data_IF_984865055254
#
_entry.id   IF_984865055254
#
_cell.length_a   1.000
_cell.length_b   1.000
_cell.length_c   1.000
_cell.angle_alpha   90.00
_cell.angle_beta   90.00
_cell.angle_gamma   90.00
#
_symmetry.space_group_name_H-M   'P 1'
#
loop_
_entity.id
_entity.type
_entity.pdbx_description
1 polymer ?
#
# COMPACT_ATOMS: atom_id res chain seq x y z
N UNK A 1 35.14 12.52 -6.82
CA UNK A 1 35.96 12.64 -8.26
C UNK A 1 36.67 12.28 -8.52
N UNK A 2 37.47 11.23 -7.93
CA UNK A 2 38.47 10.51 -8.36
C UNK A 2 37.68 9.23 -9.17
N UNK A 3 36.96 8.74 -8.34
CA UNK A 3 36.12 7.89 -8.42
C UNK A 3 35.00 8.10 -9.97
N UNK A 4 34.68 9.23 -9.72
CA UNK A 4 33.91 9.41 -11.35
C UNK A 4 35.14 8.97 -13.08
N UNK A 5 35.96 9.48 -12.29
CA UNK A 5 36.93 9.40 -13.67
C UNK A 5 37.59 8.19 -13.68
N UNK A 6 37.77 7.17 -13.29
CA UNK A 6 37.89 5.78 -13.03
C UNK A 6 36.98 4.67 -13.27
N UNK A 7 35.12 5.41 -13.61
CA UNK A 7 34.25 4.37 -13.49
C UNK A 7 34.36 3.48 -15.32
N UNK A 8 35.00 3.66 -16.04
CA UNK A 8 35.71 2.97 -17.16
C UNK A 8 36.49 2.04 -17.06
N UNK A 9 37.14 2.15 -15.75
CA UNK A 9 38.07 0.86 -15.33
C UNK A 9 37.29 -0.02 -13.97
N UNK A 10 36.38 0.15 -13.80
CA UNK A 10 35.92 -0.57 -12.41
C UNK A 10 35.29 -1.84 -13.18
N UNK A 11 35.36 -2.54 -12.53
CA UNK A 11 35.45 -4.32 -12.83
C UNK A 11 34.11 -4.50 -12.35
N UNK A 12 33.25 -5.56 -12.97
CA UNK A 12 31.40 -5.78 -12.60
C UNK A 12 31.82 -5.91 -10.79
N UNK A 13 32.57 -6.39 -10.37
CA UNK A 13 32.74 -6.83 -8.93
C UNK A 13 32.50 -5.17 -7.82
N UNK A 14 33.48 -4.25 -8.63
CA UNK A 14 33.90 -3.05 -7.94
C UNK A 14 32.52 -2.03 -8.13
N UNK A 15 31.90 -2.37 -9.09
CA UNK A 15 30.63 -1.67 -9.35
C UNK A 15 29.39 -2.16 -8.61
N UNK A 16 29.46 -3.73 -8.42
CA UNK A 16 28.94 -4.15 -7.36
C UNK A 16 29.21 -3.91 -5.73
N UNK A 17 30.35 -3.91 -5.35
CA UNK A 17 30.93 -3.32 -4.24
C UNK A 17 30.61 -1.79 -3.81
N UNK A 18 30.51 -1.32 -4.68
CA UNK A 18 30.56 0.55 -4.71
C UNK A 18 28.86 1.04 -3.95
N UNK A 19 28.24 0.06 -4.39
CA UNK A 19 26.95 0.19 -3.32
C UNK A 19 27.00 0.32 -2.01
N UNK A 20 27.38 -0.64 -1.22
CA UNK A 20 27.80 -0.73 0.01
C UNK A 20 28.46 0.30 0.22
N UNK A 21 29.68 0.52 -0.33
CA UNK A 21 31.12 1.54 0.08
C UNK A 21 30.16 3.14 0.36
N UNK A 22 29.51 3.31 -0.74
CA UNK A 22 28.32 4.43 -0.61
C UNK A 22 27.76 4.50 0.54
N UNK A 23 26.98 3.09 1.20
CA UNK A 23 26.17 2.80 1.88
C UNK A 23 27.21 3.30 2.98
N UNK A 24 28.10 2.40 3.36
CA UNK A 24 28.56 2.87 4.59
C UNK A 24 29.61 4.21 4.95
N UNK A 25 29.59 4.86 4.17
CA UNK A 25 30.36 6.45 3.92
C UNK A 25 28.99 6.66 3.96
N UNK A 26 27.57 6.97 4.25
CA UNK A 26 26.34 7.17 4.00
C UNK A 26 26.32 8.71 3.07
N UNK A 27 26.95 8.22 1.57
CA UNK A 27 27.09 9.00 0.48
C UNK A 27 26.27 8.79 -0.39
N UNK A 28 25.21 9.77 -0.70
CA UNK A 28 24.42 9.25 -1.62
C UNK A 28 24.99 10.39 -3.27
N UNK A 29 26.09 9.66 -4.01
CA UNK A 29 25.89 10.04 -5.53
C UNK A 29 25.81 9.28 -6.26
N UNK A 30 24.72 10.01 -6.80
CA UNK A 30 23.25 9.41 -7.82
C UNK A 30 23.96 9.29 -8.99
N UNK A 31 24.96 9.92 -9.67
CA UNK A 31 25.35 9.43 -10.77
C UNK A 31 26.44 8.22 -10.58
N UNK A 32 27.17 8.17 -9.75
CA UNK A 32 28.04 7.04 -9.42
C UNK A 32 27.16 5.56 -9.27
N UNK A 33 26.23 5.76 -8.43
CA UNK A 33 24.77 4.66 -8.64
C UNK A 33 23.84 4.04 -9.58
N UNK A 34 24.00 5.53 -10.27
CA UNK A 34 23.28 5.10 -12.18
C UNK A 34 23.92 4.59 -12.88
N UNK A 35 25.68 4.55 -12.49
CA UNK A 35 26.61 4.18 -13.76
C UNK A 35 26.63 2.39 -13.16
N UNK A 36 26.67 2.42 -12.01
CA UNK A 36 27.26 0.76 -11.04
C UNK A 36 25.95 0.41 -11.66
N UNK A 37 24.85 1.16 -11.31
CA UNK A 37 23.06 0.50 -11.78
C UNK A 37 23.24 -0.44 -13.34
N UNK A 38 23.77 0.37 -13.93
CA UNK A 38 24.08 -0.11 -15.10
C UNK A 38 24.89 -1.28 -15.99
N UNK A 39 26.00 -1.31 -15.04
CA UNK A 39 26.65 -2.17 -14.76
C UNK A 39 26.39 -3.53 -14.00
N UNK A 40 25.83 -3.21 -12.93
CA UNK A 40 24.97 -4.37 -11.92
C UNK A 40 24.15 -5.65 -13.40
N UNK A 41 23.22 -4.48 -14.21
CA UNK A 41 22.29 -4.73 -14.76
C UNK A 41 22.18 -5.64 -16.17
N UNK A 42 23.98 -5.41 -16.69
CA UNK A 42 24.41 -5.80 -17.75
C UNK A 42 25.16 -7.24 -16.89
N UNK A 43 25.54 -7.61 -16.11
CA UNK A 43 26.34 -8.51 -15.53
C UNK A 43 25.29 -9.22 -14.20
N UNK A 44 24.39 -9.29 -14.24
CA UNK A 44 23.33 -9.80 -13.51
C UNK A 44 23.55 -11.32 -13.61
N UNK A 45 23.55 -11.80 -14.60
CA UNK A 45 24.00 -13.74 -14.99
C UNK A 45 24.68 -14.09 -13.73
N UNK A 46 23.90 -14.77 -13.06
CA UNK A 46 25.48 -15.61 -12.00
C UNK A 46 25.42 -14.80 -10.78
N UNK A 47 25.08 -13.44 -10.72
CA UNK A 47 25.29 -12.59 -9.60
C UNK A 47 24.64 -13.24 -8.23
N UNK A 48 25.43 -13.58 -7.37
CA UNK A 48 25.08 -14.35 -6.03
C UNK A 48 23.77 -13.46 -5.21
N UNK A 49 23.21 -14.55 -4.73
CA UNK A 49 21.92 -14.16 -3.43
C UNK A 49 22.79 -12.59 -2.78
N UNK A 50 23.89 -12.57 -2.05
CA UNK A 50 24.24 -11.92 -1.01
C UNK A 50 24.32 -10.34 -1.77
N UNK A 51 24.91 -10.50 -2.97
CA UNK A 51 25.21 -9.24 -3.61
C UNK A 51 24.16 -8.33 -4.12
N UNK A 52 22.86 -9.01 -4.56
CA UNK A 52 22.09 -8.66 -4.64
C UNK A 52 20.94 -7.95 -3.90
N UNK A 53 21.27 -8.61 -2.12
CA UNK A 53 20.45 -8.46 -1.10
C UNK A 53 21.27 -7.10 -0.69
N UNK A 54 22.78 -6.82 -0.92
CA UNK A 54 23.63 -5.92 -0.61
C UNK A 54 22.89 -4.50 -1.35
N UNK A 55 23.10 -4.88 -2.48
CA UNK A 55 22.27 -3.72 -3.20
C UNK A 55 21.39 -3.12 -3.12
N UNK A 56 20.39 -3.85 -2.97
CA UNK A 56 19.10 -3.48 -2.40
C UNK A 56 18.57 -2.72 -1.09
N UNK A 57 20.00 -3.09 -0.09
CA UNK A 57 19.88 -3.07 1.26
C UNK A 57 20.61 -1.34 1.14
N UNK A 58 21.47 -1.41 0.24
CA UNK A 58 22.62 -0.13 0.63
C UNK A 58 21.07 1.06 -0.70
N UNK A 59 20.55 0.49 -1.35
CA UNK A 59 19.54 1.26 -1.84
C UNK A 59 18.53 2.23 -0.66
N UNK A 60 18.09 1.16 -0.20
CA UNK A 60 17.08 1.81 0.82
C UNK A 60 18.13 2.68 1.57
N UNK A 61 18.95 2.49 2.35
CA UNK A 61 19.79 2.97 2.90
C UNK A 61 20.44 4.83 2.61
N UNK A 62 20.66 4.55 1.56
CA UNK A 62 20.63 5.55 0.76
C UNK A 62 20.08 6.42 0.35
N UNK A 63 18.17 5.75 0.44
CA UNK A 63 17.12 6.65 -0.24
C UNK A 63 17.44 6.27 -1.50
N UNK A 64 18.30 5.80 -2.48
CA UNK A 64 18.53 5.46 -3.97
C UNK A 64 17.20 4.41 -4.89
N UNK A 65 16.90 5.60 -5.53
CA UNK A 65 15.44 4.62 -6.16
C UNK A 65 15.78 4.56 -7.85
N UNK A 66 15.89 3.35 -8.12
CA UNK A 66 16.13 3.22 -9.42
C UNK A 66 15.31 1.97 -9.92
N UNK A 67 14.35 2.69 -10.94
CA UNK A 67 13.33 1.73 -11.31
C UNK A 67 14.10 0.37 -12.42
N UNK A 68 14.77 1.17 -13.32
CA UNK A 68 15.73 -0.16 -13.87
C UNK A 68 16.54 -1.19 -13.32
N UNK A 69 17.14 -0.70 -12.10
CA UNK A 69 17.85 -1.79 -11.28
C UNK A 69 17.28 -2.51 -10.89
N UNK A 70 16.06 -2.53 -9.68
CA UNK A 70 15.16 -3.05 -9.01
C UNK A 70 14.18 -3.88 -9.66
N UNK A 71 13.57 -3.56 -11.01
CA UNK A 71 12.94 -4.16 -12.83
C UNK A 71 14.29 -5.46 -12.85
N UNK A 72 15.34 -4.99 -13.51
CA UNK A 72 16.43 -5.61 -13.44
C UNK A 72 16.88 -6.94 -12.74
N UNK A 73 16.86 -6.23 -11.47
CA UNK A 73 17.40 -7.50 -10.47
C UNK A 73 15.90 -8.39 -10.10
N UNK A 74 14.30 -7.59 -9.99
CA UNK A 74 12.85 -8.88 -10.07
C UNK A 74 12.74 -9.70 -11.22
N UNK A 75 13.23 -9.30 -12.36
CA UNK A 75 13.48 -10.16 -13.32
C UNK A 75 14.39 -10.86 -13.80
N UNK A 76 15.66 -11.11 -13.47
CA UNK A 76 16.22 -11.94 -12.89
C UNK A 76 16.51 -12.67 -12.05
N UNK A 77 15.73 -12.79 -11.05
CA UNK A 77 15.02 -13.16 -9.79
C UNK A 77 13.79 -14.08 -10.44
N UNK A 78 13.23 -13.84 -11.54
CA UNK A 78 11.75 -14.47 -11.59
C UNK A 78 12.25 -15.79 -12.95
N UNK A 79 13.15 -14.90 -13.62
CA UNK A 79 13.27 -16.21 -14.73
C UNK A 79 14.53 -17.37 -14.30
N UNK A 80 15.21 -17.14 -12.61
CA UNK A 80 15.91 -18.12 -12.46
C UNK A 80 15.01 -18.62 -11.09
N UNK A 81 13.33 -18.42 -11.07
CA UNK A 81 13.09 -18.52 -9.56
C UNK A 81 13.02 -20.32 -9.01
N UNK A 82 13.53 -20.85 -10.11
CA UNK A 82 13.76 -22.26 -9.66
C UNK A 82 15.02 -22.67 -8.87
N UNK A 83 15.57 -22.61 -9.16
CA UNK A 83 17.63 -22.23 -8.51
C UNK A 83 17.47 -21.65 -7.10
N UNK A 84 16.24 -20.91 -6.75
CA UNK A 84 16.66 -19.95 -5.27
C UNK A 84 15.56 -20.71 -4.47
N UNK A 85 15.89 -20.83 -2.97
CA UNK A 85 15.22 -21.56 -1.78
C UNK A 85 14.38 -20.47 -1.78
N UNK A 86 13.02 -20.80 -1.48
CA UNK A 86 11.74 -20.09 -1.03
C UNK A 86 12.11 -18.75 -0.36
N UNK A 87 13.41 -18.98 0.86
CA UNK A 87 13.56 -17.86 2.10
C UNK A 87 14.08 -16.73 1.36
N UNK A 88 15.08 -17.18 0.39
CA UNK A 88 16.17 -15.93 0.03
C UNK A 88 14.89 -15.23 -0.79
N UNK A 89 14.26 -15.98 -1.58
CA UNK A 89 13.21 -15.41 -2.69
C UNK A 89 12.05 -14.27 -1.64
N UNK A 90 12.20 -15.05 -0.80
CA UNK A 90 11.07 -14.20 0.48
C UNK A 90 12.06 -12.54 1.05
N UNK A 91 13.20 -12.92 1.27
CA UNK A 91 13.76 -11.91 1.27
C UNK A 91 14.44 -10.48 0.46
N UNK A 92 14.19 -10.69 -0.66
CA UNK A 92 14.16 -10.12 -1.57
C UNK A 92 13.03 -9.25 -1.29
N UNK A 93 11.99 -9.72 -1.65
CA UNK A 93 10.67 -9.60 -1.62
C UNK A 93 10.46 -8.55 -0.31
N UNK A 94 10.78 -8.69 0.69
CA UNK A 94 11.21 -8.12 1.68
C UNK A 94 11.86 -6.51 1.77
N UNK A 95 12.56 -6.71 0.98
CA UNK A 95 13.72 -5.73 0.33
C UNK A 95 13.25 -4.65 -0.84
N UNK A 96 12.05 -5.61 -1.79
CA UNK A 96 11.36 -4.64 -2.45
C UNK A 96 10.39 -3.94 -1.20
N UNK A 97 9.93 -4.30 -0.86
CA UNK A 97 8.57 -4.19 -0.19
C UNK A 97 9.29 -2.53 0.53
N UNK A 98 10.12 -3.02 1.43
CA UNK A 98 10.43 -1.76 1.92
C UNK A 98 11.28 -0.52 1.36
N UNK A 99 11.66 -0.82 -0.19
CA UNK A 99 11.80 0.13 -1.27
C UNK A 99 10.14 0.84 -1.93
N UNK A 100 8.89 0.06 -1.68
CA UNK A 100 8.23 0.51 -2.11
C UNK A 100 7.96 -0.58 -3.70
N UNK A 101 8.65 -1.38 -4.04
CA UNK A 101 8.96 -1.48 -5.18
C UNK A 101 7.97 -2.61 -5.59
N UNK A 102 6.77 -3.08 -6.33
CA UNK A 102 6.07 -3.89 -6.72
C UNK A 102 6.59 -4.98 -7.92
N UNK A 103 7.07 -6.14 -8.00
CA UNK A 103 7.21 -6.70 -8.87
C UNK A 103 5.87 -7.97 -9.57
N UNK A 104 5.09 -7.41 -10.55
CA UNK A 104 4.21 -8.74 -10.54
C UNK A 104 4.62 -9.68 -11.12
N UNK A 105 5.22 -10.14 -11.76
CA UNK A 105 5.57 -11.85 -12.21
C UNK A 105 6.74 -12.25 -11.36
N UNK A 106 7.12 -11.71 -10.31
CA UNK A 106 8.09 -12.32 -9.33
C UNK A 106 7.17 -12.50 -8.63
N UNK A 107 6.32 -11.46 -8.23
CA UNK A 107 5.14 -12.24 -6.88
C UNK A 107 4.55 -13.09 -7.43
N UNK A 108 3.73 -13.46 -8.46
CA UNK A 108 3.14 -13.95 -9.05
C UNK A 108 3.43 -15.74 -8.78
N UNK A 109 4.56 -15.16 -9.71
CA UNK A 109 5.57 -16.67 -9.43
C UNK A 109 5.88 -17.55 -7.93
N UNK A 110 6.04 -16.41 -7.01
CA UNK A 110 6.37 -16.89 -5.20
C UNK A 110 4.75 -17.12 -5.04
N UNK A 111 3.61 -16.33 -5.40
CA UNK A 111 2.77 -16.62 -4.57
C UNK A 111 2.33 -18.58 -4.94
N UNK A 112 2.42 -19.02 -6.12
CA UNK A 112 2.27 -20.42 -6.83
C UNK A 112 3.21 -20.86 -6.21
N UNK A 113 4.62 -20.96 -5.80
CA UNK A 113 5.54 -22.07 -5.18
C UNK A 113 5.29 -22.14 -3.77
N UNK A 114 4.31 -21.29 -3.28
CA UNK A 114 3.57 -21.22 -1.85
C UNK A 114 2.49 -21.98 -2.03
N UNK A 115 1.91 -21.92 -2.74
CA UNK A 115 0.42 -22.54 -3.13
C UNK A 115 0.88 -24.16 -3.12
N UNK A 116 2.07 -24.32 -4.28
CA UNK A 116 2.28 -25.52 -4.05
C UNK A 116 3.25 -26.54 -3.10
N UNK A 117 3.75 -25.74 -2.31
CA UNK A 117 4.39 -26.63 -0.92
C UNK A 117 3.98 -25.67 0.67
N UNK A 118 2.94 -25.81 0.43
CA UNK A 118 2.39 -24.79 1.94
C UNK A 118 3.57 -25.62 3.47
N UNK A 119 3.65 -26.89 3.15
CA UNK A 119 4.46 -27.11 4.43
C UNK A 119 5.87 -26.84 4.65
N UNK A 120 6.19 -26.10 3.69
CA UNK A 120 7.79 -25.55 3.54
C UNK A 120 7.39 -24.43 4.31
N UNK A 121 6.59 -23.58 4.65
CA UNK A 121 6.21 -22.46 5.82
C UNK A 121 6.56 -22.59 6.92
N UNK A 122 7.18 -21.67 7.65
CA UNK A 122 7.15 -21.42 9.10
C UNK A 122 6.38 -20.24 9.63
N UNK A 123 6.00 -20.04 10.53
CA UNK A 123 5.37 -19.03 11.48
C UNK A 123 5.81 -17.77 11.10
N UNK A 124 7.26 -17.57 11.04
CA UNK A 124 7.67 -16.15 10.19
C UNK A 124 8.02 -15.89 9.05
N UNK A 125 7.99 -16.64 7.88
CA UNK A 125 7.78 -16.36 6.63
C UNK A 125 6.25 -15.93 6.27
N UNK A 126 5.00 -16.89 7.47
CA UNK A 126 4.11 -16.48 6.99
C UNK A 126 3.28 -15.11 7.33
N UNK A 127 4.05 -14.95 8.37
CA UNK A 127 3.84 -12.76 8.87
C UNK A 127 4.53 -12.41 7.74
N UNK A 128 5.65 -12.41 7.36
CA UNK A 128 6.54 -12.12 6.26
C UNK A 128 5.80 -12.01 4.88
N UNK A 129 5.09 -12.70 4.35
CA UNK A 129 4.94 -12.74 2.99
C UNK A 129 3.15 -11.87 3.41
N UNK A 130 2.29 -12.50 4.47
CA UNK A 130 1.35 -11.80 4.25
C UNK A 130 1.64 -10.11 4.20
N UNK A 131 2.76 -9.63 5.33
CA UNK A 131 2.88 -8.37 5.56
C UNK A 131 3.48 -7.91 4.06
N UNK A 132 4.30 -8.52 2.84
CA UNK A 132 4.55 -8.17 1.90
C UNK A 132 3.29 -8.10 1.02
N UNK A 133 2.62 -9.23 0.34
CA UNK A 133 1.61 -8.78 -0.03
C UNK A 133 -0.02 -7.91 0.12
N UNK A 134 -0.16 -7.74 1.34
CA UNK A 134 -0.85 -6.59 2.17
C UNK A 134 -0.72 -5.51 1.69
N UNK A 135 1.29 -5.00 2.19
CA UNK A 135 1.64 -3.69 1.85
C UNK A 135 1.75 -3.57 0.83
N UNK A 136 2.31 -4.04 -0.18
CA UNK A 136 2.21 -3.53 -1.93
C UNK A 136 0.92 -4.01 -2.47
N UNK A 137 0.04 -4.24 -1.87
CA UNK A 137 -1.24 -4.80 -2.66
C UNK A 137 -1.69 -5.65 -3.40
N UNK A 138 -1.06 -6.66 -3.17
CA UNK A 138 -0.63 -7.07 -4.39
C UNK A 138 -1.91 -8.76 -4.72
N UNK A 139 -2.30 -8.72 -5.77
CA UNK A 139 -3.60 -9.73 -5.87
C UNK A 139 -2.99 -10.40 -7.55
N UNK A 140 -3.36 -11.77 -7.66
CA UNK A 140 -3.22 -12.66 -8.60
C UNK A 140 -4.23 -13.52 -9.16
N UNK A 141 -4.79 -12.99 -10.29
CA UNK A 141 -6.55 -13.79 -10.68
C UNK A 141 -6.95 -14.11 -9.51
N UNK A 142 -7.36 -15.57 -10.13
CA UNK A 142 -8.81 -16.53 -9.17
C UNK A 142 -7.54 -17.07 -8.02
N UNK A 143 -6.21 -16.99 -7.96
CA UNK A 143 -5.30 -17.69 -7.51
C UNK A 143 -5.01 -16.86 -5.54
N UNK A 144 -5.37 -15.49 -5.77
CA UNK A 144 -5.72 -14.93 -4.36
C UNK A 144 -6.04 -15.53 -3.35
N UNK A 145 -7.50 -16.06 -3.77
CA UNK A 145 -8.24 -16.71 -2.45
C UNK A 145 -7.70 -17.65 -2.18
N UNK A 146 -7.35 -18.64 -2.89
CA UNK A 146 -6.22 -19.85 -2.96
C UNK A 146 -5.12 -19.86 -2.04
N UNK A 147 -4.42 -18.65 -2.44
CA UNK A 147 -3.40 -18.34 -1.73
C UNK A 147 -3.70 -17.99 0.01
N UNK A 148 -4.96 -16.51 0.08
CA UNK A 148 -5.11 -16.37 1.10
C UNK A 148 -5.77 -17.78 2.38
N UNK A 149 -6.21 -18.20 1.74
CA UNK A 149 -6.96 -19.53 2.59
C UNK A 149 -5.95 -20.66 2.48
N UNK A 150 -4.50 -20.56 2.28
CA UNK A 150 -3.01 -21.31 2.23
C UNK A 150 -2.71 -20.91 3.34
N UNK A 151 -2.37 -19.53 3.45
CA UNK A 151 -1.71 -18.39 4.56
C UNK A 151 -2.69 -18.84 5.88
N UNK A 152 -4.15 -18.13 5.52
CA UNK A 152 -5.00 -18.44 6.98
C UNK A 152 -4.93 -20.00 7.58
N UNK A 153 -5.07 -20.69 6.50
CA UNK A 153 -5.13 -22.60 7.42
C UNK A 153 -3.17 -22.55 7.82
N UNK A 154 -2.57 -22.95 7.34
CA UNK A 154 -1.01 -22.84 7.70
C UNK A 154 -1.00 -22.06 9.15
N UNK A 155 -0.99 -20.55 9.20
CA UNK A 155 -0.96 -19.53 10.26
C UNK A 155 -2.03 -20.33 11.43
N UNK A 156 -3.29 -20.77 11.27
CA UNK A 156 -3.91 -21.43 12.07
C UNK A 156 -3.73 -22.36 13.03
N UNK A 157 -2.49 -23.59 12.40
CA UNK A 157 -1.88 -24.67 12.93
C UNK A 157 -0.68 -23.52 13.57
N UNK A 158 -0.24 -22.91 13.94
CA UNK A 158 0.41 -22.08 14.84
C UNK A 158 -0.06 -21.40 16.00
N UNK A 159 -1.60 -21.53 16.24
CA UNK A 159 -2.31 -20.56 16.83
C UNK A 159 -1.87 -20.63 18.58
N UNK A 160 -1.78 -21.63 19.13
CA UNK A 160 -0.90 -21.99 20.46
C UNK A 160 0.27 -21.56 20.59
N UNK A 161 1.11 -21.13 20.05
CA UNK A 161 2.49 -20.51 19.87
C UNK A 161 2.65 -19.13 19.30
N UNK A 162 1.44 -18.24 18.67
CA UNK A 162 2.27 -17.30 18.09
C UNK A 162 1.26 -16.16 19.45
N UNK A 163 1.95 -15.25 19.07
CA UNK A 163 2.08 -14.30 20.66
C UNK A 163 0.60 -13.28 19.58
N UNK A 164 0.10 -12.55 20.59
CA UNK A 164 -1.07 -11.50 20.59
C UNK A 164 -0.75 -10.38 19.54
N UNK A 165 0.61 -9.91 19.43
CA UNK A 165 0.94 -9.22 18.27
C UNK A 165 1.35 -9.56 16.94
N UNK A 166 2.00 -10.91 17.04
CA UNK A 166 2.05 -11.42 15.60
C UNK A 166 0.92 -11.82 14.90
N UNK A 167 -0.36 -12.39 15.71
CA UNK A 167 -1.30 -12.87 15.30
C UNK A 167 -2.33 -11.66 14.42
N UNK A 168 -2.32 -10.76 15.72
CA UNK A 168 -2.31 -8.77 15.05
C UNK A 168 -2.16 -8.94 13.83
N UNK A 169 -0.71 -8.74 13.99
CA UNK A 169 0.35 -7.97 12.28
C UNK A 169 -0.11 -9.16 11.37
N UNK A 170 -0.66 -10.22 11.29
CA UNK A 170 -1.00 -11.20 9.80
C UNK A 170 -2.55 -11.22 10.33
N UNK A 171 -3.63 -10.70 11.05
CA UNK A 171 -4.82 -10.61 10.75
C UNK A 171 -5.37 -9.26 10.20
N UNK A 172 -4.13 -7.95 10.42
CA UNK A 172 -4.36 -6.49 9.85
C UNK A 172 -3.94 -7.01 8.85
N UNK A 173 -3.07 -8.00 8.09
CA UNK A 173 -2.16 -7.97 6.58
C UNK A 173 -3.74 -8.57 5.87
N UNK A 174 -4.68 -9.61 6.53
CA UNK A 174 -6.04 -10.12 5.98
C UNK A 174 -6.38 -9.32 5.43
N UNK A 175 -6.94 -8.10 6.42
CA UNK A 175 -7.61 -7.30 6.56
C UNK A 175 -7.32 -5.95 5.38
N UNK A 176 -6.45 -5.67 5.02
CA UNK A 176 -5.87 -5.09 3.84
C UNK A 176 -6.11 -5.69 2.27
N UNK A 177 -6.06 -6.94 2.48
CA UNK A 177 -6.04 -7.59 1.71
C UNK A 177 -7.64 -8.50 1.33
N UNK A 178 -8.51 -7.78 2.24
CA UNK A 178 -9.78 -7.59 1.90
C UNK A 178 -10.61 -9.02 2.06
N UNK A 179 -9.48 -10.30 3.33
CA UNK A 179 -9.89 -11.26 3.75
C UNK A 179 -9.92 -11.40 5.41
N UNK A 180 -11.45 -12.49 5.68
CA UNK A 180 -11.21 -12.23 6.96
C UNK A 180 -11.44 -13.66 7.31
N UNK A 181 -10.52 -14.30 8.09
CA UNK A 181 -10.24 -15.56 8.38
C UNK A 181 -10.99 -15.47 9.75
N UNK A 182 -11.67 -16.12 9.99
CA UNK A 182 -12.48 -15.67 11.39
C UNK A 182 -11.98 -16.65 12.63
N UNK A 183 -11.47 -17.87 12.75
CA UNK A 183 -10.18 -18.62 13.02
C UNK A 183 -9.56 -17.76 13.87
N UNK A 184 -8.67 -16.98 12.93
CA UNK A 184 -7.84 -16.22 13.15
C UNK A 184 -8.30 -14.53 14.12
N UNK A 185 -8.99 -14.45 13.75
CA UNK A 185 -9.92 -13.63 14.21
C UNK A 185 -10.50 -13.38 15.47
N UNK A 186 -10.97 -14.06 16.17
CA UNK A 186 -12.43 -14.34 17.09
C UNK A 186 -10.87 -14.54 18.64
N UNK A 187 -9.72 -15.24 18.20
CA UNK A 187 -8.81 -14.90 19.40
C UNK A 187 -8.68 -13.62 19.97
N UNK A 188 -8.50 -13.01 18.44
CA UNK A 188 -8.05 -11.44 19.19
C UNK A 188 -9.15 -10.54 19.64
N UNK A 189 -10.30 -10.87 19.81
CA UNK A 189 -11.51 -10.72 20.35
C UNK A 189 -11.84 -10.82 21.31
N UNK A 190 -10.81 -11.33 22.17
CA UNK A 190 -10.82 -11.74 23.60
C UNK A 190 -10.36 -10.64 24.59
N UNK A 191 -10.88 -9.99 25.40
CA UNK A 191 -11.21 -9.24 26.59
C UNK A 191 -9.59 -8.86 26.92
N UNK A 192 -8.86 -9.82 27.30
CA UNK A 192 -8.09 -10.23 27.99
C UNK A 192 -6.40 -10.08 27.01
N UNK A 193 -6.61 -10.53 25.49
CA UNK A 193 -5.80 -10.22 24.20
C UNK A 193 -5.59 -8.70 23.77
N UNK A 194 -7.12 -8.06 24.13
CA UNK A 194 -7.26 -6.73 23.76
C UNK A 194 -6.41 -5.62 24.76
N UNK A 195 -6.79 -6.23 25.98
CA UNK A 195 -5.99 -5.40 26.97
C UNK A 195 -4.73 -5.62 27.10
N UNK A 196 -4.43 -6.83 26.68
CA UNK A 196 -3.01 -6.86 26.30
C UNK A 196 -1.99 -5.89 25.39
N UNK A 197 -2.69 -6.53 24.08
CA UNK A 197 -2.30 -5.10 23.12
C UNK A 197 -2.72 -3.92 22.95
N UNK A 198 -3.45 -3.06 24.11
CA UNK A 198 -3.87 -2.07 24.23
C UNK A 198 -3.04 -1.12 25.20
N UNK A 199 -2.30 -2.56 26.06
CA UNK A 199 -1.04 -1.78 27.04
C UNK A 199 0.44 -1.74 26.58
N UNK A 200 0.44 -2.27 25.02
CA UNK A 200 1.21 -2.03 24.21
C UNK A 200 1.52 -0.85 23.69
N UNK A 201 2.59 -0.72 22.96
CA UNK A 201 2.82 -0.05 21.87
C UNK A 201 1.60 0.81 20.62
N UNK A 202 1.70 2.27 20.83
CA UNK A 202 0.76 2.85 19.83
C UNK A 202 0.65 2.30 18.64
N UNK A 203 1.42 1.17 18.05
CA UNK A 203 1.28 0.98 16.71
C UNK A 203 0.56 -0.35 16.53
N UNK A 204 0.04 -0.78 18.28
CA UNK A 204 -1.24 -2.13 18.32
C UNK A 204 -2.23 -1.44 18.40
N UNK A 205 -2.02 -0.33 18.92
CA UNK A 205 -3.89 0.12 18.98
C UNK A 205 -3.69 1.30 17.44
N UNK A 206 -3.43 1.37 16.65
CA UNK A 206 -3.00 1.94 15.12
C UNK A 206 -4.07 0.61 14.75
N UNK A 207 -3.31 -0.72 14.55
CA UNK A 207 -3.56 -2.43 13.92
C UNK A 207 -5.22 -2.34 15.01
N UNK A 208 -5.78 -2.41 16.11
CA UNK A 208 -6.48 -2.39 16.22
C UNK A 208 -7.93 -1.68 15.83
N UNK A 209 -7.81 -0.45 15.78
CA UNK A 209 -8.42 0.62 14.65
C UNK A 209 -8.78 -0.27 13.27
N UNK A 210 -7.83 -0.43 12.64
CA UNK A 210 -7.98 -0.90 11.31
C UNK A 210 -8.72 -2.17 11.18
N UNK A 211 -8.50 -3.00 12.52
CA UNK A 211 -9.62 -4.39 12.75
C UNK A 211 -10.88 -3.80 12.79
N UNK A 212 -11.34 -2.65 14.22
CA UNK A 212 -12.27 -2.74 13.86
C UNK A 212 -13.00 -2.20 13.09
N UNK A 213 -12.70 -1.00 12.08
CA UNK A 213 -12.75 -0.71 10.72
C UNK A 213 -12.91 -1.58 9.51
N UNK A 214 -12.37 -2.60 9.39
CA UNK A 214 -12.69 -3.73 8.24
C UNK A 214 -13.76 -4.72 9.32
N UNK A 215 -13.67 -5.06 10.62
CA UNK A 215 -15.21 -5.56 11.25
C UNK A 215 -16.71 -5.07 10.81
N UNK A 216 -17.01 -4.19 11.08
CA UNK A 216 -17.71 -2.99 11.02
C UNK A 216 -18.01 -2.34 9.72
N UNK A 217 -17.17 -2.65 8.53
CA UNK A 217 -17.46 -2.20 7.08
C UNK A 217 -17.13 -3.24 6.01
N UNK A 218 -16.39 -3.74 6.47
CA UNK A 218 -16.17 -5.08 5.19
C UNK A 218 -17.42 -6.36 5.51
N UNK A 219 -17.63 -6.99 6.92
CA UNK A 219 -18.37 -8.03 7.23
C UNK A 219 -19.59 -7.55 7.85
N UNK A 220 -19.65 -6.61 8.66
CA UNK A 220 -20.83 -5.69 9.02
C UNK A 220 -20.97 -6.63 10.71
N UNK A 221 -20.12 -6.92 11.13
CA UNK A 221 -20.33 -7.56 12.51
C UNK A 221 -20.17 -6.51 13.51
N UNK A 222 -21.37 -6.96 14.74
CA UNK A 222 -22.02 -6.06 15.49
C UNK A 222 -21.25 -6.52 16.83
N UNK A 223 -20.39 -7.31 16.71
CA UNK A 223 -20.15 -7.33 18.14
C UNK A 223 -18.69 -6.34 18.55
N UNK A 224 -18.69 -5.69 17.89
CA UNK A 224 -17.05 -4.64 17.55
C UNK A 224 -16.98 -3.63 18.66
N UNK A 225 -17.61 -3.59 19.41
CA UNK A 225 -18.13 -2.29 20.34
C UNK A 225 -16.85 -1.59 21.21
N UNK A 226 -16.29 -2.91 21.74
CA UNK A 226 -15.35 -2.90 22.66
C UNK A 226 -13.89 -3.19 22.27
N UNK A 227 -13.34 -2.85 20.87
CA UNK A 227 -11.93 -2.77 20.25
C UNK A 227 -11.84 -1.07 20.39
N UNK A 228 -12.58 -0.29 20.17
CA UNK A 228 -12.52 0.73 19.65
C UNK A 228 -11.16 1.68 21.06
N UNK A 229 -10.15 1.81 20.35
CA UNK A 229 -9.44 2.65 21.68
C UNK A 229 -9.95 4.07 21.50
N UNK A 230 -9.33 4.81 22.27
CA UNK A 230 -10.06 6.40 22.52
C UNK A 230 -10.17 6.85 21.08
N UNK A 231 -10.65 8.01 21.03
CA UNK A 231 -10.25 8.80 19.54
C UNK A 231 -8.80 9.31 19.64
N UNK A 232 -8.63 8.98 18.40
CA UNK A 232 -6.90 9.69 18.58
C UNK A 232 -7.41 11.55 18.66
N UNK A 233 -6.57 12.34 19.17
CA UNK A 233 -7.35 13.92 19.08
C UNK A 233 -6.65 13.99 17.49
N UNK A 234 -7.92 14.24 17.16
CA UNK A 234 -7.53 15.11 15.98
C UNK A 234 -6.26 16.06 15.37
N UNK A 235 -5.17 15.14 15.06
CA UNK A 235 -4.55 15.79 14.24
C UNK A 235 -4.40 16.65 13.30
N UNK A 236 -4.73 18.21 13.43
CA UNK A 236 -4.99 19.24 12.22
C UNK A 236 -4.26 18.62 11.34
N UNK A 237 -4.70 17.44 10.20
CA UNK A 237 -3.99 17.73 8.86
C UNK A 237 -4.60 18.64 8.26
N UNK A 238 -4.16 19.73 7.81
CA UNK A 238 -3.96 20.79 6.86
C UNK A 238 -4.26 20.27 5.46
N UNK A 239 -5.31 20.45 4.92
CA UNK A 239 -4.96 19.78 3.49
C UNK A 239 -4.95 20.96 2.71
N UNK A 240 -4.32 19.99 1.36
CA UNK A 240 -3.50 21.08 0.54
C UNK A 240 -4.51 22.04 0.15
N UNK A 241 -3.35 23.39 0.68
CA UNK A 241 -4.35 24.33 0.27
C UNK A 241 -3.92 25.09 -1.04
N UNK A 242 -3.42 24.48 -2.20
CA UNK A 242 -3.53 24.75 -3.64
C UNK A 242 -4.58 23.56 -4.15
N UNK A 243 -5.07 22.81 -3.80
CA UNK A 243 -6.30 22.15 -4.30
C UNK A 243 -7.18 22.45 -3.49
N UNK A 244 -7.14 23.14 -2.44
CA UNK A 244 -8.52 24.18 -1.86
C UNK A 244 -9.16 25.20 -2.83
N UNK A 245 -8.13 25.55 -2.98
CA UNK A 245 -7.83 27.06 -3.68
C UNK A 245 -8.79 26.69 -5.01
N UNK A 246 -8.32 25.77 -5.58
CA UNK A 246 -8.96 25.36 -6.87
C UNK A 246 -10.25 24.85 -6.68
N UNK A 247 -10.86 24.11 -5.81
CA UNK A 247 -11.78 23.78 -5.75
C UNK A 247 -13.15 25.19 -5.25
N UNK A 248 -12.26 25.85 -4.81
CA UNK A 248 -13.02 27.18 -4.27
C UNK A 248 -12.90 28.12 -6.00
N UNK A 249 -12.18 28.17 -6.69
CA UNK A 249 -12.78 28.68 -7.78
C UNK A 249 -13.60 28.01 -8.82
N UNK A 250 -13.33 26.62 -8.37
CA UNK A 250 -14.12 25.96 -9.68
C UNK A 250 -16.24 25.36 -9.38
N UNK A 251 -16.10 25.73 -8.04
CA UNK A 251 -17.00 25.16 -7.41
C UNK A 251 -18.19 26.04 -6.49
N UNK A 252 -17.41 27.26 -5.89
CA UNK A 252 -17.37 28.43 -5.13
C UNK A 252 -17.65 27.96 -3.55
N UNK A 253 -16.82 28.75 -2.61
CA UNK A 253 -17.48 28.59 -1.50
C UNK A 253 -18.56 27.82 -0.94
N UNK A 254 -18.48 27.19 0.03
CA UNK A 254 -19.62 26.34 0.74
C UNK A 254 -20.65 25.52 0.18
N UNK A 255 -19.90 24.92 -1.33
CA UNK A 255 -19.94 23.86 -2.33
C UNK A 255 -18.80 22.42 -1.85
N UNK A 256 -17.97 22.52 -0.88
CA UNK A 256 -17.51 21.54 -0.43
C UNK A 256 -17.27 21.67 1.19
N UNK A 257 -16.56 20.57 2.04
CA UNK A 257 -15.89 20.57 3.51
C UNK A 257 -14.56 20.04 3.55
N UNK A 258 -14.11 21.10 4.08
CA UNK A 258 -12.63 20.63 4.26
C UNK A 258 -12.69 19.78 5.70
N UNK A 259 -11.34 18.93 5.49
CA UNK A 259 -11.15 18.42 6.69
C UNK A 259 -12.00 17.41 7.08
N UNK A 260 -12.53 16.58 7.11
CA UNK A 260 -13.75 15.87 7.26
C UNK A 260 -12.81 14.97 8.16
N UNK A 261 -13.92 14.64 9.75
CA UNK A 261 -13.38 13.48 10.48
C UNK A 261 -14.82 12.66 9.97
N UNK A 262 -14.44 11.43 9.91
CA UNK A 262 -15.27 10.32 9.52
C UNK A 262 -15.23 9.38 10.55
N UNK A 263 -16.38 8.91 10.91
CA UNK A 263 -16.40 7.44 11.70
C UNK A 263 -15.39 6.11 11.26
N UNK A 264 -14.76 5.79 12.06
CA UNK A 264 -13.72 4.35 12.13
C UNK A 264 -12.40 5.42 11.78
N UNK A 265 -12.02 6.82 12.28
CA UNK A 265 -11.04 7.56 12.20
C UNK A 265 -10.28 7.63 10.68
N UNK A 266 -11.44 7.18 10.01
CA UNK A 266 -11.23 7.92 8.56
C UNK A 266 -10.85 9.56 8.69
N UNK A 267 -9.66 9.91 7.64
CA UNK A 267 -9.67 11.19 7.26
C UNK A 267 -9.86 12.06 5.90
N UNK A 268 -10.87 12.26 5.42
CA UNK A 268 -10.75 12.96 3.91
C UNK A 268 -10.54 14.53 4.24
N UNK A 269 -9.82 14.81 2.99
CA UNK A 269 -9.69 16.09 2.78
C UNK A 269 -10.44 17.27 2.51
N UNK A 270 -11.56 16.40 1.18
CA UNK A 270 -12.49 17.89 1.26
C UNK A 270 -13.68 16.98 0.43
N UNK A 271 -14.80 17.15 1.13
CA UNK A 271 -16.20 15.90 0.85
C UNK A 271 -16.45 16.79 -0.09
N UNK A 272 -17.43 16.87 -1.36
CA UNK A 272 -18.17 17.14 -2.54
C UNK A 272 -19.70 16.47 -2.67
N UNK A 273 -20.73 17.34 -2.28
CA UNK A 273 -21.88 16.77 -2.46
C UNK A 273 -22.75 16.77 -3.79
N UNK A 274 -22.91 15.71 -4.83
CA UNK A 274 -23.41 15.63 -5.66
C UNK A 274 -24.25 15.27 -6.08
N UNK A 275 -25.70 15.94 -6.79
CA UNK A 275 -26.53 14.89 -7.99
C UNK A 275 -25.93 13.75 -8.35
N UNK A 276 -27.24 12.20 -8.28
CA UNK A 276 -26.42 11.10 -8.39
C UNK A 276 -26.01 11.05 -9.76
N UNK A 277 -26.11 11.70 -10.92
CA UNK A 277 -25.64 11.39 -12.46
C UNK A 277 -24.07 12.45 -12.09
N UNK A 278 -23.66 13.23 -11.14
CA UNK A 278 -22.14 13.89 -11.05
C UNK A 278 -22.42 14.95 -11.82
N UNK A 279 -23.59 15.41 -12.07
CA UNK A 279 -23.41 17.09 -13.01
C UNK A 279 -23.41 17.78 -12.61
N UNK A 280 -24.32 17.93 -11.28
CA UNK A 280 -24.19 19.34 -10.17
C UNK A 280 -23.66 19.09 -8.91
N UNK A 281 -22.88 20.32 -8.52
CA UNK A 281 -22.52 20.05 -7.21
C UNK A 281 -23.86 20.96 -5.94
N UNK A 282 -24.25 20.02 -5.19
CA UNK A 282 -25.27 20.92 -4.20
C UNK A 282 -24.80 21.21 -3.24
N UNK A 283 -25.30 22.40 -2.47
CA UNK A 283 -24.43 23.49 -1.30
C UNK A 283 -24.97 22.01 -0.12
N UNK A 284 -24.07 22.45 1.30
CA UNK A 284 -23.82 21.74 2.00
C UNK A 284 -25.46 22.41 3.01
N UNK A 285 -25.82 23.62 2.89
CA UNK A 285 -26.95 24.39 3.46
C UNK A 285 -28.22 23.79 3.35
N UNK A 286 -28.94 23.41 1.84
CA UNK A 286 -30.19 22.66 1.59
C UNK A 286 -30.43 21.62 2.46
N UNK A 287 -31.21 22.08 3.32
CA UNK A 287 -31.78 20.73 3.84
C UNK A 287 -32.98 19.76 3.25
N UNK A 288 -33.18 20.13 1.78
CA UNK A 288 -34.42 19.72 1.38
C UNK A 288 -34.22 18.28 -0.09
N UNK A 289 -32.62 18.23 -0.15
CA UNK A 289 -32.55 16.79 -0.93
C UNK A 289 -32.55 15.85 -0.16
N UNK A 290 -33.05 15.11 -0.04
CA UNK A 290 -33.68 13.42 -0.16
C UNK A 290 -32.51 12.90 -0.38
N UNK A 291 -31.99 11.85 1.09
CA UNK A 291 -30.42 11.45 0.68
C UNK A 291 -30.06 10.62 -0.26
N UNK A 292 -31.25 10.23 -1.04
CA UNK A 292 -31.10 8.82 -1.78
C UNK A 292 -31.06 9.28 -3.29
N UNK A 293 -31.03 10.88 -3.74
CA UNK A 293 -30.54 11.65 -4.76
C UNK A 293 -29.28 12.38 -4.73
N UNK A 294 -28.54 12.18 -3.82
CA UNK A 294 -26.84 12.72 -3.18
C UNK A 294 -25.69 11.24 -3.79
N UNK A 295 -25.00 12.01 -4.26
CA UNK A 295 -23.82 11.31 -4.77
C UNK A 295 -22.85 12.11 -3.53
N UNK A 296 -22.14 11.34 -2.47
CA UNK A 296 -20.83 11.84 -1.67
C UNK A 296 -19.60 11.48 -2.25
N UNK A 297 -18.69 12.59 -2.68
CA UNK A 297 -17.39 12.56 -3.16
C UNK A 297 -16.40 12.81 -2.38
N UNK A 298 -15.69 12.18 -2.21
CA UNK A 298 -14.71 12.10 -1.17
C UNK A 298 -13.32 12.74 -1.90
N UNK A 299 -12.57 13.68 -1.78
CA UNK A 299 -11.70 14.26 -2.72
C UNK A 299 -10.27 13.85 -1.34
N UNK A 300 -9.21 13.10 -1.96
CA UNK A 300 -8.15 12.61 -0.99
C UNK A 300 -6.98 12.77 -1.74
N UNK A 301 -6.42 13.76 -0.95
CA UNK A 301 -4.74 14.52 -1.30
C UNK A 301 -3.92 13.50 -0.92
N UNK A 302 -3.25 12.68 -1.50
CA UNK A 302 -2.37 11.25 -1.11
C UNK A 302 -0.81 11.61 -1.92
N UNK A 303 -0.11 11.40 -0.55
CA UNK A 303 1.35 11.78 -0.59
C UNK A 303 2.35 10.17 -1.88
N UNK A 304 3.25 10.66 -2.12
CA UNK A 304 3.87 9.51 -3.28
C UNK A 304 4.29 8.81 -2.43
N UNK A 305 4.38 8.50 -1.03
CA UNK A 305 4.53 7.37 -0.39
C UNK A 305 3.21 6.49 -0.44
N UNK A 306 1.56 6.49 -0.33
CA UNK A 306 0.96 5.85 -0.24
C UNK A 306 0.96 4.75 -2.01
N UNK A 307 1.76 5.44 -2.85
CA UNK A 307 1.65 4.29 -4.11
C UNK A 307 3.16 3.56 -3.77
N UNK A 308 3.14 2.24 -4.83
CA UNK A 308 4.05 1.84 -5.19
C UNK A 308 5.06 2.89 -6.01
N UNK A 309 6.49 2.44 -5.92
CA UNK A 309 7.14 2.94 -6.74
C UNK A 309 7.25 3.69 -7.89
N UNK A 310 6.73 3.04 -8.86
CA UNK A 310 6.01 3.41 -10.01
C UNK A 310 4.66 3.89 -10.23
N UNK A 311 4.47 4.26 -8.68
CA UNK A 311 2.89 5.89 -9.01
C UNK A 311 1.91 4.86 -9.56
N UNK A 312 1.88 3.93 -10.02
CA UNK A 312 0.93 3.46 -11.17
C UNK A 312 -0.31 2.41 -9.39
N UNK A 313 0.32 1.89 -8.84
CA UNK A 313 -0.44 0.80 -7.81
C UNK A 313 -0.70 1.45 -6.88
N UNK A 314 -1.42 1.71 -6.12
CA UNK A 314 -1.97 2.32 -4.45
C UNK A 314 -1.28 0.60 -3.76
N UNK A 315 -0.98 1.52 -2.21
CA UNK A 315 -0.65 0.44 -1.28
C UNK A 315 -1.36 0.15 -0.20
N UNK A 316 -1.31 -1.13 0.02
CA UNK A 316 -2.80 -1.54 1.13
C UNK A 316 -3.47 -0.73 1.63
N UNK A 317 -2.41 0.18 2.58
CA UNK A 317 -3.65 1.25 3.10
C UNK A 317 -4.61 2.12 2.47
N UNK A 318 -4.03 2.52 1.72
CA UNK A 318 -4.75 3.36 0.32
C UNK A 318 -5.73 2.44 -0.01
N UNK A 319 -5.75 1.96 -0.32
CA UNK A 319 -6.69 0.58 -0.97
C UNK A 319 -7.84 0.03 -0.45
N UNK A 320 -7.35 -0.16 1.03
CA UNK A 320 -8.15 -0.17 2.16
C UNK A 320 -8.82 0.95 2.38
N UNK A 321 -8.54 2.11 2.86
CA UNK A 321 -9.12 3.29 2.88
C UNK A 321 -9.97 3.22 1.57
N UNK A 322 -9.88 3.41 0.20
CA UNK A 322 -10.81 3.71 -0.90
C UNK A 322 -11.92 2.66 -0.70
N UNK A 323 -11.55 1.41 -0.58
CA UNK A 323 -12.35 0.35 -0.59
C UNK A 323 -13.70 1.12 1.03
N UNK A 324 -13.36 1.13 1.82
CA UNK A 324 -14.07 1.50 3.42
C UNK A 324 -14.75 2.98 2.76
N UNK A 325 -14.34 3.76 2.17
CA UNK A 325 -15.27 5.15 1.85
C UNK A 325 -16.04 4.80 0.77
N UNK A 326 -16.18 3.54 -0.03
CA UNK A 326 -17.18 3.10 -0.98
C UNK A 326 -18.21 2.53 -0.13
N UNK A 327 -17.56 1.66 0.29
CA UNK A 327 -19.00 1.06 1.30
C UNK A 327 -19.68 2.14 2.25
N UNK A 328 -18.73 3.13 2.44
CA UNK A 328 -19.88 4.19 3.09
C UNK A 328 -20.76 5.35 2.07
N UNK A 329 -20.37 4.77 1.32
CA UNK A 329 -21.08 5.81 0.15
C UNK A 329 -20.73 6.89 -0.59
N UNK A 330 -19.37 7.20 -0.88
CA UNK A 330 -18.54 7.50 -1.29
C UNK A 330 -17.88 7.80 -2.85
N UNK A 331 -18.11 7.98 -3.62
CA UNK A 331 -16.94 8.03 -4.72
C UNK A 331 -15.90 8.71 -4.25
N UNK A 332 -14.57 7.88 -4.49
CA UNK A 332 -13.22 8.33 -4.09
C UNK A 332 -12.56 8.74 -5.33
N UNK A 333 -12.30 10.51 -5.18
CA UNK A 333 -11.28 10.80 -6.06
C UNK A 333 -9.93 10.78 -5.31
N UNK A 334 -9.17 10.48 -6.13
CA UNK A 334 -7.28 10.72 -5.61
C UNK A 334 -6.67 11.63 -6.17
N UNK A 335 -5.94 12.43 -5.89
CA UNK A 335 -5.56 14.08 -5.73
C UNK A 335 -4.03 13.83 -5.44
N UNK A 336 -2.92 13.59 -6.35
CA UNK A 336 -2.05 13.21 -6.34
C UNK A 336 -0.91 14.20 -6.20
N UNK A 337 -0.35 14.95 -4.76
CA UNK A 337 0.14 16.15 -4.56
C UNK A 337 1.11 16.39 -5.09
N UNK A 338 1.78 15.34 -5.63
CA UNK A 338 3.48 15.56 -6.07
C UNK A 338 3.71 15.62 -7.99
N UNK A 339 1.89 16.18 -8.05
CA UNK A 339 1.14 16.33 -9.71
C UNK A 339 1.08 17.71 -9.68
N UNK A 340 0.21 18.14 -8.60
CA UNK A 340 -0.59 19.04 -8.39
C UNK A 340 0.68 20.34 -8.05
N UNK A 341 1.50 20.26 -7.28
CA UNK A 341 2.23 20.90 -7.03
C UNK A 341 3.25 21.38 -7.95
N UNK A 342 3.10 20.29 -9.28
CA UNK A 342 4.08 21.14 -9.99
C UNK A 342 3.39 21.69 -11.96
N UNK A 343 1.86 21.69 -11.51
CA UNK A 343 0.53 22.33 -12.31
C UNK A 343 0.73 23.73 -11.97
N UNK A 344 0.34 24.66 -12.76
CA UNK A 344 -0.52 25.70 -12.63
C UNK A 344 -1.72 25.74 -12.47
N UNK A 345 -2.16 26.70 -11.72
CA UNK A 345 -3.25 26.68 -11.09
C UNK A 345 -4.93 26.18 -11.87
N UNK A 346 -4.49 26.70 -13.15
CA UNK A 346 -5.76 26.26 -14.15
C UNK A 346 -5.73 25.00 -14.79
N UNK A 347 -4.32 24.37 -14.40
CA UNK A 347 -4.63 22.92 -14.95
C UNK A 347 -4.81 22.35 -13.63
N UNK A 348 -4.68 22.62 -12.40
CA UNK A 348 -5.36 21.90 -11.11
C UNK A 348 -6.67 22.15 -11.21
N UNK A 349 -7.08 23.03 -11.96
CA UNK A 349 -8.87 23.27 -11.58
C UNK A 349 -9.32 22.49 -12.59
N UNK A 350 -8.62 22.35 -14.07
CA UNK A 350 -8.86 21.25 -14.97
C UNK A 350 -8.93 19.93 -14.75
N UNK A 351 -7.62 19.32 -14.16
CA UNK A 351 -7.64 18.04 -13.75
C UNK A 351 -8.95 18.00 -12.35
N UNK A 352 -9.41 18.63 -11.40
CA UNK A 352 -10.59 18.61 -10.28
C UNK A 352 -11.52 18.82 -10.92
N UNK A 353 -11.61 19.58 -12.58
CA UNK A 353 -13.52 19.54 -13.16
C UNK A 353 -12.97 18.06 -13.79
N UNK A 354 -12.25 17.53 -14.31
CA UNK A 354 -12.19 16.32 -15.33
C UNK A 354 -12.45 15.65 -14.27
N UNK A 355 -11.89 15.47 -13.00
CA UNK A 355 -11.91 14.16 -11.97
C UNK A 355 -13.32 14.24 -11.90
N UNK A 356 -14.29 15.57 -11.30
CA UNK A 356 -15.25 15.58 -10.58
C UNK A 356 -16.87 15.33 -11.57
N UNK A 357 -16.48 15.40 -12.64
CA UNK A 357 -17.52 15.38 -13.62
C UNK A 357 -17.72 14.07 -15.15
N UNK A 358 -15.96 13.37 -15.02
CA UNK A 358 -15.59 12.54 -15.64
C UNK A 358 -16.87 11.11 -15.41
N UNK A 359 -17.79 10.85 -16.61
CA UNK A 359 -18.10 9.25 -16.39
C UNK A 359 -17.75 8.35 -16.35
N UNK A 360 -16.10 7.94 -16.50
CA UNK A 360 -15.64 7.21 -16.14
C UNK A 360 -15.64 6.19 -15.20
N UNK A 361 -15.64 7.10 -13.48
CA UNK A 361 -15.98 6.51 -12.98
C UNK A 361 -17.81 5.67 -12.56
N UNK A 362 -18.34 5.55 -13.70
CA UNK A 362 -19.62 4.73 -13.80
C UNK A 362 -18.87 3.26 -14.19
N UNK A 363 -18.24 3.12 -14.49
CA UNK A 363 -17.51 1.28 -15.48
C UNK A 363 -16.57 0.70 -14.77
N UNK A 364 -15.18 1.38 -13.74
CA UNK A 364 -14.31 0.51 -13.18
C UNK A 364 -14.77 -0.35 -12.01
N UNK A 365 -15.88 -0.04 -11.38
CA UNK A 365 -16.42 -0.89 -10.12
C UNK A 365 -16.88 -2.20 -10.29
N UNK A 366 -17.16 -3.25 -11.21
CA UNK A 366 -18.04 -4.15 -11.54
C UNK A 366 -17.20 -4.80 -12.36
N UNK A 367 -15.75 -4.76 -13.13
CA UNK A 367 -15.66 -5.51 -14.42
C UNK A 367 -14.06 -5.70 -13.91
N UNK A 368 -13.50 -6.61 -13.64
CA UNK A 368 -12.61 -7.51 -13.21
C UNK A 368 -11.72 -7.40 -11.85
N UNK A 369 -12.48 -7.72 -10.63
CA UNK A 369 -11.87 -8.44 -9.62
C UNK A 369 -12.35 -9.82 -8.81
N UNK A 370 -13.64 -9.65 -9.78
CA UNK A 370 -14.18 -11.30 -9.56
C UNK A 370 -14.73 -12.35 -10.17
N UNK A 371 -14.91 -11.43 -11.27
CA UNK A 371 -15.83 -12.18 -12.92
C UNK A 371 -15.49 -12.46 -14.32
N UNK A 372 -13.84 -13.78 -13.45
CA UNK A 372 -13.67 -14.62 -14.39
C UNK A 372 -13.03 -15.82 -13.95
N UNK A 373 -13.88 -16.48 -12.99
CA UNK A 373 -13.70 -17.57 -11.74
C UNK A 373 -15.28 -17.40 -11.02
#
# INVERSE_FOLDING_TARGET
>A
MKALRELDRFSDLNSQHMFEALAAMNHRSIILLDECSKMVIGNIHGCPFKVLSNILQSCRDLRYRNLDLFKGIADYVAATVDIWKLKQVLFLLILFENLGFRHTDLMDLFMKKVIADPASLNMKSIICILHVYSSLNHFYKCQTTEFQEVMATSLTGYLHHISSENLLNAVCSFCLMNHFPMALINPLLQKDVINELMSGDERNAHKLRILAACLKLDISCHNVVDLAPPPLPSTALYPNVKVADALSSLLGEGYFSKNRQLPHNYHIDFEVRMDINRSQVLPFSDVVTSAADTQRVAVLCVPRSTYCLDLAHPRGFLAMKMRHLKVMGFHVILVRNWEVERLEMQDVVTLLKTKLYSAEAFLTADVNLQSTC
#
